data_IF_546891991990
#
_entry.id   IF_546891991990
#
_cell.length_a   1.000
_cell.length_b   1.000
_cell.length_c   1.000
_cell.angle_alpha   90.00
_cell.angle_beta   90.00
_cell.angle_gamma   90.00
#
_symmetry.space_group_name_H-M   'P 1'
#
loop_
_entity.id
_entity.type
_entity.pdbx_description
1 polymer ?
#
# COMPACT_ATOMS: atom_id res chain seq x y z
N UNK A 1 11.60 -20.35 34.67
CA UNK A 1 12.39 -20.07 33.62
C UNK A 1 11.98 -19.86 32.52
N UNK A 2 10.51 -19.94 32.37
CA UNK A 2 9.84 -19.99 31.45
C UNK A 2 9.07 -18.54 31.06
N UNK A 3 8.85 -17.31 31.99
CA UNK A 3 8.41 -16.20 31.73
C UNK A 3 9.45 -15.58 31.10
N UNK A 4 10.57 -15.19 31.34
CA UNK A 4 11.56 -14.71 30.49
C UNK A 4 12.06 -14.51 29.34
N UNK A 5 11.11 -15.43 28.24
CA UNK A 5 11.62 -15.71 27.01
C UNK A 5 10.09 -15.07 26.15
N UNK A 6 9.25 -15.05 27.15
CA UNK A 6 7.58 -14.33 26.56
C UNK A 6 8.05 -12.78 26.32
N UNK A 7 8.98 -12.17 27.06
CA UNK A 7 8.74 -10.36 27.10
C UNK A 7 10.03 -10.12 26.17
N UNK A 8 10.51 -11.06 25.90
CA UNK A 8 11.80 -10.56 24.83
C UNK A 8 10.72 -10.74 23.13
N UNK A 9 9.43 -10.97 23.34
CA UNK A 9 8.51 -10.82 22.19
C UNK A 9 7.71 -9.63 21.98
N UNK A 10 8.00 -8.98 23.19
CA UNK A 10 6.99 -7.80 23.29
C UNK A 10 7.88 -6.31 22.88
N UNK A 11 7.25 -5.33 22.18
CA UNK A 11 7.87 -4.05 22.33
C UNK A 11 6.70 -3.43 23.44
N UNK A 12 7.43 -1.82 23.69
CA UNK A 12 6.43 -1.22 24.96
C UNK A 12 6.88 0.09 24.52
N UNK A 13 5.41 0.93 24.90
CA UNK A 13 5.42 2.30 24.41
C UNK A 13 5.08 2.72 26.02
N UNK A 14 5.34 4.18 26.13
CA UNK A 14 4.64 5.11 27.63
C UNK A 14 3.74 5.92 27.17
N UNK A 15 2.71 6.03 27.27
CA UNK A 15 1.97 7.31 27.22
C UNK A 15 3.01 8.75 27.69
N UNK A 16 2.88 9.82 26.72
CA UNK A 16 3.76 10.37 27.31
C UNK A 16 3.46 11.45 28.25
N UNK A 17 4.02 11.78 29.14
CA UNK A 17 3.56 12.59 30.06
C UNK A 17 3.12 11.59 31.49
N UNK A 18 3.21 10.61 31.40
CA UNK A 18 2.07 9.29 32.50
C UNK A 18 3.35 8.38 32.56
N UNK A 19 2.78 7.56 33.57
CA UNK A 19 3.60 6.36 34.08
C UNK A 19 2.68 4.84 33.24
N UNK A 20 1.79 5.14 32.54
CA UNK A 20 1.22 4.37 32.03
C UNK A 20 1.94 3.66 30.11
N UNK A 21 1.58 2.27 30.38
CA UNK A 21 2.83 1.64 29.38
C UNK A 21 1.84 0.59 28.71
N UNK A 22 2.29 1.04 27.37
CA UNK A 22 1.23 -0.30 26.37
C UNK A 22 2.41 -1.13 25.85
N UNK A 23 2.57 -2.35 26.32
CA UNK A 23 3.20 -3.37 25.52
C UNK A 23 2.68 -4.32 24.30
N UNK A 24 2.97 -4.48 23.40
CA UNK A 24 2.85 -5.41 21.88
C UNK A 24 3.65 -5.74 21.85
N UNK A 25 2.81 -7.16 21.49
CA UNK A 25 3.53 -8.22 20.28
C UNK A 25 3.84 -7.61 19.36
N UNK A 26 5.65 -8.04 18.86
CA UNK A 26 6.08 -7.51 17.87
C UNK A 26 5.62 -8.01 16.33
N UNK A 27 5.70 -9.76 16.62
CA UNK A 27 5.15 -10.22 15.08
C UNK A 27 3.06 -9.87 15.07
N UNK A 28 2.72 -9.59 16.21
CA UNK A 28 1.05 -9.25 16.34
C UNK A 28 1.38 -7.72 14.99
N UNK A 29 2.31 -6.85 15.54
CA UNK A 29 1.96 -5.22 14.76
C UNK A 29 2.55 -5.02 13.56
N UNK A 30 3.89 -6.26 13.10
CA UNK A 30 4.35 -6.53 11.96
C UNK A 30 3.42 -7.35 10.81
N UNK A 31 2.55 -7.94 11.17
CA UNK A 31 1.13 -8.44 10.95
C UNK A 31 -0.27 -7.29 10.49
N UNK A 32 0.02 -6.48 11.40
CA UNK A 32 -1.10 -5.55 11.32
C UNK A 32 -0.38 -4.13 9.92
N UNK A 33 1.21 -4.23 10.27
CA UNK A 33 1.85 -3.20 9.40
C UNK A 33 1.61 -3.95 7.79
N UNK A 34 1.95 -5.18 7.76
CA UNK A 34 1.81 -5.78 6.41
C UNK A 34 0.77 -5.34 5.84
N UNK A 35 -0.64 -5.59 6.35
CA UNK A 35 -1.58 -5.32 6.28
C UNK A 35 -2.26 -4.09 5.36
N UNK A 36 -1.96 -3.04 6.69
CA UNK A 36 -1.78 -1.77 6.41
C UNK A 36 -1.43 -1.51 4.97
N UNK A 37 -0.56 -1.45 4.73
CA UNK A 37 0.66 -1.48 3.67
C UNK A 37 -0.29 -2.27 2.68
N UNK A 38 -0.76 -3.74 2.63
CA UNK A 38 -1.01 -3.29 1.50
C UNK A 38 -2.78 -3.20 1.22
N UNK A 39 -3.27 -2.50 1.86
CA UNK A 39 -4.61 -1.33 1.96
C UNK A 39 -3.83 -0.39 1.20
N UNK A 40 -2.91 0.26 1.96
CA UNK A 40 -1.91 1.27 0.92
C UNK A 40 -1.43 1.61 -0.68
N UNK A 41 -1.04 0.18 -0.86
CA UNK A 41 -0.78 -0.54 -2.41
C UNK A 41 -1.74 -0.58 -3.39
N UNK A 42 -2.84 -0.98 -2.54
CA UNK A 42 -4.18 -1.37 -3.64
C UNK A 42 -4.28 -0.15 -4.26
N UNK A 43 -4.33 0.68 -4.17
CA UNK A 43 -5.21 1.69 -5.17
C UNK A 43 -3.72 3.40 -5.11
N UNK A 44 -3.68 3.40 -6.49
CA UNK A 44 -2.85 4.86 -6.36
C UNK A 44 -3.20 5.38 -6.13
N UNK A 45 -2.27 7.21 -5.55
CA UNK A 45 -2.54 8.44 -4.55
C UNK A 45 -2.52 7.68 -3.31
N UNK A 46 -2.89 6.68 -2.81
CA UNK A 46 -2.77 6.62 -1.09
C UNK A 46 -3.92 5.76 -0.79
N UNK A 47 -4.03 4.50 -1.27
CA UNK A 47 -4.79 3.55 -0.93
C UNK A 47 -5.82 3.16 -0.57
N UNK A 48 -6.16 1.97 0.22
CA UNK A 48 -7.57 1.93 0.86
C UNK A 48 -7.21 1.80 2.29
N UNK A 49 -7.91 2.97 3.28
CA UNK A 49 -8.07 2.73 4.94
C UNK A 49 -8.60 1.26 5.75
N UNK A 50 -7.66 0.91 6.39
CA UNK A 50 -8.35 -0.24 6.67
C UNK A 50 -8.37 0.01 8.80
N UNK A 51 -9.12 -0.90 9.20
CA UNK A 51 -9.21 -0.71 10.90
C UNK A 51 -9.40 -2.29 11.29
N UNK A 52 -9.67 -2.40 12.71
CA UNK A 52 -9.14 -3.52 13.05
C UNK A 52 -9.73 -3.02 15.03
N UNK A 53 -9.81 -4.18 15.43
CA UNK A 53 -10.14 -4.34 17.02
C UNK A 53 -9.08 -5.07 17.67
N UNK A 54 -8.58 -4.40 18.64
CA UNK A 54 -7.43 -4.95 19.52
C UNK A 54 -7.86 -5.37 20.65
N UNK A 55 -7.49 -6.69 21.18
CA UNK A 55 -7.56 -7.75 22.33
C UNK A 55 -6.10 -7.82 23.09
N UNK A 56 -6.40 -8.33 24.25
CA UNK A 56 -5.28 -8.29 25.20
C UNK A 56 -5.98 -8.39 27.05
N UNK A 57 -4.59 -7.70 27.75
CA UNK A 57 -5.09 -8.07 29.01
C UNK A 57 -5.00 -6.25 29.38
N UNK A 58 -5.89 -5.53 30.34
CA UNK A 58 -5.52 -4.62 30.59
C UNK A 58 -5.50 -4.71 32.52
N UNK A 59 -4.44 -4.12 32.68
CA UNK A 59 -4.19 -4.01 34.28
C UNK A 59 -4.17 -2.64 34.52
N UNK A 60 -3.82 -1.85 35.88
CA UNK A 60 -4.30 -0.89 36.62
C UNK A 60 -3.53 0.38 36.09
N UNK A 61 -2.30 -0.17 35.69
CA UNK A 61 -1.48 1.04 34.64
C UNK A 61 -0.64 0.90 33.54
N UNK A 62 -1.11 -0.52 32.96
CA UNK A 62 -0.52 -1.78 31.82
C UNK A 62 -1.75 -2.04 30.85
N UNK A 63 -1.23 -1.94 29.59
CA UNK A 63 -2.51 -2.92 28.43
C UNK A 63 -1.24 -3.09 28.02
N UNK A 64 -1.56 -4.66 27.62
CA UNK A 64 -1.07 -5.54 26.79
C UNK A 64 -1.78 -5.99 25.27
N UNK A 65 -0.94 -5.49 24.19
CA UNK A 65 -2.37 -5.99 23.03
C UNK A 65 -1.59 -7.21 22.67
N UNK A 66 -2.43 -8.15 22.24
CA UNK A 66 -1.92 -9.95 22.36
C UNK A 66 -2.91 -10.19 20.92
N UNK A 67 -3.70 -9.78 20.10
CA UNK A 67 -4.59 -10.50 19.39
C UNK A 67 -5.17 -8.63 18.41
N UNK A 68 -5.57 -9.18 17.24
CA UNK A 68 -6.24 -8.24 16.90
C UNK A 68 -7.64 -8.92 16.00
N UNK A 69 -8.46 -8.19 15.65
CA UNK A 69 -9.50 -8.54 14.18
C UNK A 69 -9.53 -7.21 13.31
N UNK A 70 -9.61 -7.97 12.17
CA UNK A 70 -10.07 -6.63 11.27
C UNK A 70 -11.77 -6.65 11.49
N UNK A 71 -11.63 -5.15 10.82
CA UNK A 71 -13.32 -4.93 11.05
C UNK A 71 -13.76 -4.41 9.29
N UNK A 72 -14.63 -5.03 9.14
CA UNK A 72 -14.71 -4.93 7.63
C UNK A 72 -15.57 -3.67 7.20
N UNK A 73 -14.80 -3.29 6.00
CA UNK A 73 -15.57 -1.80 5.64
C UNK A 73 -16.21 -2.41 4.16
N UNK A 74 -17.38 -1.91 3.35
CA UNK A 74 -17.44 -2.25 2.37
C UNK A 74 -16.64 -0.69 1.24
N UNK A 75 -16.21 0.26 2.26
CA UNK A 75 -16.01 1.50 1.37
C UNK A 75 -16.74 2.32 0.40
N UNK A 76 -17.91 2.16 0.59
CA UNK A 76 -19.35 2.75 0.22
C UNK A 76 -19.12 3.91 0.26
N UNK A 77 -18.39 5.08 0.77
CA UNK A 77 -18.29 6.44 0.95
C UNK A 77 -16.46 6.89 -0.16
N UNK A 78 -15.92 5.31 -0.56
CA UNK A 78 -14.24 5.79 -1.19
C UNK A 78 -13.51 5.06 -0.26
N UNK A 79 -12.35 5.19 -0.68
CA UNK A 79 -11.25 4.28 -0.15
C UNK A 79 -11.02 4.76 1.62
N UNK A 80 -11.40 5.85 2.31
CA UNK A 80 -11.51 5.90 3.65
C UNK A 80 -12.15 4.98 4.56
N UNK A 81 -11.94 5.23 5.88
CA UNK A 81 -11.90 4.14 7.01
C UNK A 81 -13.59 4.84 6.78
N UNK A 82 -14.58 5.11 6.53
CA UNK A 82 -16.10 5.32 6.40
C UNK A 82 -17.11 4.11 7.08
N UNK A 83 -16.91 3.68 7.90
CA UNK A 83 -18.15 2.78 8.13
C UNK A 83 -19.72 3.21 7.80
N UNK A 84 -20.53 1.93 6.79
CA UNK A 84 -21.59 2.31 6.39
C UNK A 84 -22.33 1.94 8.05
N UNK A 85 -23.89 1.91 7.40
CA UNK A 85 -24.61 1.69 8.80
C UNK A 85 -24.76 -0.01 8.55
N UNK A 86 -24.50 -0.57 7.41
CA UNK A 86 -24.32 -2.16 7.97
C UNK A 86 -22.94 -2.56 8.32
N UNK A 87 -21.83 -1.77 7.94
CA UNK A 87 -20.46 -2.05 8.28
C UNK A 87 -20.71 -1.71 9.93
N UNK A 88 -21.68 -0.69 10.38
CA UNK A 88 -21.38 -0.59 11.80
C UNK A 88 -22.09 -1.57 12.81
N UNK A 89 -23.44 -1.68 11.62
CA UNK A 89 -24.23 -3.34 12.54
C UNK A 89 -23.08 -4.27 12.82
N UNK A 90 -22.66 -4.94 11.78
CA UNK A 90 -21.66 -5.67 11.47
C UNK A 90 -20.91 -5.35 12.22
N UNK A 91 -20.47 -4.29 12.90
CA UNK A 91 -18.90 -4.01 14.17
C UNK A 91 -19.67 -4.07 15.50
N UNK A 92 -20.61 -3.64 15.76
CA UNK A 92 -21.51 -4.08 17.01
C UNK A 92 -21.50 -5.61 17.03
N UNK A 93 -22.04 -6.36 16.07
CA UNK A 93 -22.39 -7.76 16.44
C UNK A 93 -20.84 -8.15 16.59
N UNK A 94 -19.76 -7.79 15.41
CA UNK A 94 -18.18 -8.60 16.35
C UNK A 94 -17.89 -8.27 17.50
N UNK A 95 -18.40 -6.93 18.23
CA UNK A 95 -18.34 -6.37 19.74
C UNK A 95 -18.55 -7.43 20.70
N UNK A 96 -20.04 -7.90 20.03
CA UNK A 96 -21.04 -8.28 21.22
C UNK A 96 -20.49 -9.84 21.32
N UNK A 97 -20.18 -10.41 19.95
CA UNK A 97 -19.29 -12.22 19.94
C UNK A 97 -18.33 -12.41 20.01
N UNK A 98 -17.19 -11.08 20.73
CA UNK A 98 -15.79 -11.30 21.01
C UNK A 98 -15.99 -12.02 22.44
N UNK A 99 -16.61 -11.63 23.50
CA UNK A 99 -16.16 -12.30 24.57
C UNK A 99 -16.63 -13.93 25.02
N UNK A 100 -17.29 -14.46 23.75
CA UNK A 100 -17.80 -15.82 23.56
C UNK A 100 -16.60 -16.43 22.30
N UNK A 101 -15.52 -15.90 21.69
CA UNK A 101 -14.81 -17.03 21.00
C UNK A 101 -13.57 -17.10 21.74
N UNK A 102 -13.68 -18.33 21.19
CA UNK A 102 -12.47 -19.56 22.04
C UNK A 102 -11.48 -18.82 21.60
N UNK A 103 -10.94 -18.52 20.70
CA UNK A 103 -9.55 -17.41 20.46
C UNK A 103 -9.37 -16.19 21.04
N UNK A 104 -9.93 -16.00 21.85
CA UNK A 104 -9.73 -14.30 22.74
C UNK A 104 -9.98 -15.07 23.96
N UNK A 105 -10.44 -16.11 24.16
CA UNK A 105 -10.48 -16.67 25.70
C UNK A 105 -9.42 -15.78 26.77
N UNK A 106 -9.33 -15.33 27.85
CA UNK A 106 -8.86 -14.33 28.59
C UNK A 106 -8.27 -12.91 28.06
N UNK A 107 -8.93 -12.70 26.51
CA UNK A 107 -8.41 -11.28 26.10
C UNK A 107 -9.66 -10.15 26.38
N UNK A 108 -9.67 -9.05 27.27
CA UNK A 108 -10.20 -8.04 26.75
C UNK A 108 -10.18 -7.15 25.51
N UNK A 109 -11.27 -6.57 25.59
CA UNK A 109 -11.34 -5.58 24.27
C UNK A 109 -10.60 -4.37 24.85
N UNK A 110 -9.83 -4.12 24.11
CA UNK A 110 -9.00 -3.35 24.44
C UNK A 110 -9.05 -1.86 23.61
N UNK A 111 -9.68 -1.72 22.67
CA UNK A 111 -10.15 -0.87 21.73
C UNK A 111 -9.76 -1.27 20.29
N UNK A 112 -9.52 -0.14 19.25
CA UNK A 112 -9.61 -0.08 17.90
C UNK A 112 -8.07 0.41 17.57
N UNK A 113 -7.67 -0.04 15.92
CA UNK A 113 -6.80 1.06 15.32
C UNK A 113 -7.67 1.13 14.03
N UNK A 114 -6.89 2.24 13.53
CA UNK A 114 -7.11 2.99 12.37
C UNK A 114 -6.06 3.38 11.58
N UNK A 115 -5.72 3.15 9.86
CA UNK A 115 -5.32 3.17 9.08
C UNK A 115 -5.80 4.58 8.10
N UNK A 116 -4.49 5.70 8.50
CA UNK A 116 -5.06 6.96 7.65
C UNK A 116 -3.91 7.09 6.74
N UNK A 117 -3.83 6.67 5.35
CA UNK A 117 -3.54 6.56 4.33
C UNK A 117 -3.26 7.86 3.41
N UNK A 118 -4.02 8.76 3.95
CA UNK A 118 -4.09 10.12 3.33
C UNK A 118 -4.36 11.23 4.23
N UNK A 119 -4.77 11.22 5.13
CA UNK A 119 -4.50 12.11 6.45
C UNK A 119 -3.63 12.41 7.27
N UNK A 120 -3.28 13.30 7.83
CA UNK A 120 -2.51 13.58 9.13
C UNK A 120 -2.92 12.89 10.12
N UNK A 121 -1.72 12.19 11.05
CA UNK A 121 -2.26 11.14 11.94
C UNK A 121 -3.26 12.10 13.17
N UNK A 122 -4.23 11.92 13.03
CA UNK A 122 -4.70 12.95 13.87
C UNK A 122 -6.02 12.12 14.07
N UNK A 123 -7.16 11.97 15.39
CA UNK A 123 -8.60 12.08 15.01
C UNK A 123 -9.18 13.07 15.04
N UNK A 124 -10.18 12.08 13.87
CA UNK A 124 -11.55 13.55 13.78
C UNK A 124 -12.10 13.21 13.94
N UNK A 125 -13.48 13.91 13.89
CA UNK A 125 -14.89 14.23 14.78
C UNK A 125 -15.69 12.91 15.02
N UNK A 126 -15.57 12.17 13.66
CA UNK A 126 -16.46 11.00 13.44
C UNK A 126 -15.59 9.72 14.00
N UNK A 127 -14.37 9.78 14.25
CA UNK A 127 -13.47 8.59 14.86
C UNK A 127 -13.88 8.71 16.39
N UNK A 128 -13.70 9.82 16.74
CA UNK A 128 -13.81 10.53 18.11
C UNK A 128 -15.24 10.13 19.01
N UNK A 129 -16.30 10.42 17.63
CA UNK A 129 -17.27 10.19 18.05
C UNK A 129 -17.85 8.76 18.17
N UNK A 130 -17.39 7.88 17.32
CA UNK A 130 -17.43 6.37 17.04
C UNK A 130 -17.02 5.76 18.41
N UNK A 131 -15.95 6.59 18.56
CA UNK A 131 -14.63 5.72 19.92
C UNK A 131 -15.60 5.83 21.19
N UNK A 132 -16.26 7.24 21.19
CA UNK A 132 -17.05 7.93 22.33
C UNK A 132 -18.43 6.76 22.43
N UNK A 133 -19.07 6.20 21.62
CA UNK A 133 -20.45 5.14 21.47
C UNK A 133 -19.44 3.87 21.82
N UNK A 134 -19.04 3.46 21.20
CA UNK A 134 -18.35 2.06 21.28
C UNK A 134 -17.30 1.56 22.29
N UNK A 135 -16.29 2.62 22.85
CA UNK A 135 -15.45 2.46 23.81
C UNK A 135 -16.08 3.52 24.78
N UNK A 136 -16.38 3.17 25.65
CA UNK A 136 -16.44 4.59 26.46
C UNK A 136 -16.22 4.80 27.95
N UNK A 137 -15.44 3.57 28.01
CA UNK A 137 -14.92 3.31 29.86
C UNK A 137 -13.38 3.98 29.61
N UNK A 138 -12.77 4.07 30.54
CA UNK A 138 -11.53 4.55 30.72
C UNK A 138 -10.68 3.09 30.53
N UNK A 139 -9.43 3.60 29.80
CA UNK A 139 -8.18 2.75 30.21
C UNK A 139 -8.53 2.44 28.36
N UNK A 140 -9.10 2.44 27.71
CA UNK A 140 -9.19 2.40 25.81
C UNK A 140 -8.62 2.73 25.03
N UNK A 141 -8.33 2.22 24.03
CA UNK A 141 -6.67 2.37 23.06
C UNK A 141 -7.41 2.56 22.00
N UNK A 142 -6.82 3.77 21.06
CA UNK A 142 -6.79 3.91 19.57
C UNK A 142 -5.57 4.43 19.28
N UNK A 143 -5.84 3.37 18.15
CA UNK A 143 -4.08 3.11 17.43
C UNK A 143 -4.31 3.73 16.35
N UNK A 144 -3.66 4.80 15.53
CA UNK A 144 -3.26 5.72 14.99
C UNK A 144 -2.31 4.75 13.64
N UNK A 145 -2.70 4.61 12.39
CA UNK A 145 -1.70 3.88 11.46
C UNK A 145 -1.56 4.95 10.27
N UNK A 146 -0.49 5.50 10.02
CA UNK A 146 0.12 6.30 8.74
C UNK A 146 1.47 5.36 7.93
N UNK A 147 1.12 4.46 7.04
CA UNK A 147 1.82 3.75 6.23
C UNK A 147 2.04 5.15 5.69
N UNK A 148 3.77 5.24 4.49
CA UNK A 148 4.49 6.29 3.90
C UNK A 148 5.22 5.29 2.94
N UNK A 149 5.02 6.03 1.87
CA UNK A 149 6.13 5.43 0.43
C UNK A 149 7.58 5.62 1.02
N UNK A 150 7.84 4.23 1.56
CA UNK A 150 9.19 4.63 1.27
C UNK A 150 9.85 4.97 2.68
N UNK A 151 8.88 5.09 3.41
CA UNK A 151 9.13 5.34 5.07
C UNK A 151 8.84 4.30 5.99
N UNK A 152 9.28 3.82 6.81
CA UNK A 152 8.77 3.61 7.92
C UNK A 152 7.06 3.54 8.44
N UNK A 153 5.97 2.73 8.04
CA UNK A 153 5.20 2.72 8.87
C UNK A 153 5.11 3.46 10.29
N UNK A 154 4.44 4.75 10.39
CA UNK A 154 4.27 5.59 11.75
C UNK A 154 2.86 4.96 12.88
N UNK A 155 3.30 4.81 13.61
CA UNK A 155 1.65 4.25 15.01
C UNK A 155 2.02 5.29 15.74
N UNK A 156 0.80 5.84 16.42
CA UNK A 156 0.18 6.94 17.57
C UNK A 156 -0.51 5.86 18.10
N UNK A 157 -0.04 5.46 19.85
CA UNK A 157 -1.24 5.17 20.50
C UNK A 157 -1.91 6.31 21.41
N UNK A 158 -3.12 6.30 21.25
CA UNK A 158 -3.85 7.04 22.21
C UNK A 158 -4.55 6.23 23.31
N UNK A 159 -4.62 6.86 24.53
CA UNK A 159 -5.29 5.82 25.41
C UNK A 159 -6.43 7.12 26.05
N UNK A 160 -7.66 6.31 26.21
CA UNK A 160 -9.07 7.28 26.96
C UNK A 160 -8.61 7.57 28.51
N UNK A 161 -8.33 8.75 29.16
CA UNK A 161 -7.75 8.89 30.60
C UNK A 161 -9.23 8.76 31.08
N UNK A 162 -9.14 8.86 32.53
CA UNK A 162 -10.29 9.06 33.15
C UNK A 162 -11.75 9.92 33.35
N UNK A 163 -10.50 11.19 32.61
CA UNK A 163 -11.48 12.25 32.10
C UNK A 163 -12.67 12.03 31.28
N UNK A 164 -12.30 10.74 30.30
CA UNK A 164 -13.30 10.58 28.89
C UNK A 164 -12.05 10.85 27.70
N UNK A 165 -11.40 12.16 27.93
CA UNK A 165 -10.01 12.46 26.90
C UNK A 165 -9.09 11.31 26.40
N UNK A 166 -9.13 11.66 25.48
CA UNK A 166 -7.34 10.97 24.45
C UNK A 166 -6.42 11.49 24.57
N UNK A 167 -5.67 11.49 25.75
CA UNK A 167 -4.40 11.52 25.72
C UNK A 167 -3.66 10.80 24.54
N UNK A 168 -1.84 11.44 24.78
CA UNK A 168 -1.34 10.88 23.34
C UNK A 168 -1.68 11.10 21.75
N UNK A 169 -2.04 11.67 21.43
CA UNK A 169 -2.24 12.06 20.28
C UNK A 169 -1.29 13.18 19.87
N UNK A 170 -1.16 13.12 18.15
CA UNK A 170 0.05 14.13 18.00
C UNK A 170 0.56 13.82 17.37
N UNK A 171 1.64 14.08 15.81
CA UNK A 171 2.46 13.50 15.14
C UNK A 171 3.52 13.06 15.83
N UNK A 172 3.95 13.99 16.56
CA UNK A 172 5.37 13.97 17.75
C UNK A 172 5.35 13.12 18.54
N UNK A 173 4.33 12.38 18.57
CA UNK A 173 4.15 10.79 19.49
C UNK A 173 4.49 9.43 18.47
N UNK A 174 4.90 9.90 17.47
CA UNK A 174 4.89 8.52 16.66
C UNK A 174 6.04 7.35 16.83
N UNK A 175 5.93 6.79 16.64
CA UNK A 175 6.52 5.57 16.38
C UNK A 175 7.00 4.80 15.73
N UNK A 176 8.31 4.52 15.44
CA UNK A 176 8.06 2.84 14.38
C UNK A 176 8.41 1.67 14.68
N UNK A 177 8.21 0.76 14.23
CA UNK A 177 8.49 -0.78 15.17
C UNK A 177 9.66 -1.33 14.89
N UNK A 178 10.47 -1.47 15.34
CA UNK A 178 11.62 -1.99 16.21
C UNK A 178 12.19 -3.18 14.95
N UNK A 179 13.16 -2.94 14.08
CA UNK A 179 13.65 -3.76 13.20
C UNK A 179 13.84 -4.99 13.98
N UNK A 180 13.17 -6.85 13.13
CA UNK A 180 13.56 -7.69 13.66
C UNK A 180 15.60 -8.10 13.65
N UNK A 181 15.61 -8.50 14.63
CA UNK A 181 17.33 -8.41 14.19
C UNK A 181 18.14 -7.50 15.39
N UNK A 182 17.47 -6.38 15.67
CA UNK A 182 17.99 -5.45 16.58
C UNK A 182 18.18 -5.93 17.91
N UNK A 183 17.06 -6.20 18.39
CA UNK A 183 16.59 -6.54 19.99
C UNK A 183 17.41 -7.94 20.39
N UNK A 184 17.78 -9.02 19.49
CA UNK A 184 18.60 -9.99 20.75
C UNK A 184 20.30 -10.27 20.86
N UNK A 185 20.26 -8.66 21.29
CA UNK A 185 21.78 -8.40 21.34
C UNK A 185 21.74 -7.73 22.84
N UNK A 186 20.53 -7.20 23.75
CA UNK A 186 20.16 -6.79 24.89
C UNK A 186 19.17 -8.26 25.12
N UNK A 187 20.01 -7.90 26.72
CA UNK A 187 19.04 -9.33 27.27
C UNK A 187 17.39 -9.27 27.74
N UNK A 188 16.78 -10.19 27.99
CA UNK A 188 15.27 -10.39 28.29
C UNK A 188 14.41 -9.29 28.30
N UNK A 189 14.63 -8.04 28.09
CA UNK A 189 13.68 -6.94 28.25
C UNK A 189 13.01 -6.61 27.25
N UNK A 190 11.85 -6.31 27.22
CA UNK A 190 10.99 -6.15 26.17
C UNK A 190 11.61 -4.69 25.26
N UNK A 191 11.40 -4.48 24.08
CA UNK A 191 12.35 -3.79 23.23
C UNK A 191 11.31 -2.21 23.37
N UNK A 192 11.98 -1.08 23.74
CA UNK A 192 11.13 0.40 23.89
C UNK A 192 11.02 0.73 22.28
N UNK A 193 9.89 1.28 22.04
CA UNK A 193 9.04 1.85 20.95
C UNK A 193 10.21 2.78 20.31
N UNK A 194 10.42 2.93 18.85
CA UNK A 194 11.62 3.91 18.25
C UNK A 194 10.85 5.12 18.10
N UNK A 195 11.36 6.18 18.59
CA UNK A 195 10.67 7.44 18.23
C UNK A 195 10.58 8.03 16.54
N UNK A 196 9.42 7.88 16.38
CA UNK A 196 9.49 8.40 14.44
C UNK A 196 9.97 9.38 14.42
N UNK A 197 11.36 9.65 13.44
CA UNK A 197 11.83 11.04 13.27
C UNK A 197 10.68 11.95 12.77
N UNK A 198 10.44 13.09 13.06
CA UNK A 198 9.97 14.17 12.63
C UNK A 198 9.49 14.48 11.36
N UNK A 199 8.17 14.46 10.88
CA UNK A 199 8.30 14.37 9.51
C UNK A 199 8.52 16.08 8.99
N UNK A 200 9.21 15.59 7.69
CA UNK A 200 9.12 17.14 7.70
C UNK A 200 8.01 17.81 7.07
N UNK A 201 7.18 18.74 7.14
CA UNK A 201 6.02 18.79 6.82
C UNK A 201 5.87 18.95 5.00
N UNK A 202 4.75 18.03 4.99
CA UNK A 202 4.32 18.30 3.56
C UNK A 202 3.72 19.75 3.10
N UNK A 203 4.54 20.24 2.45
CA UNK A 203 4.37 21.63 1.49
C UNK A 203 2.76 21.40 1.05
N UNK A 204 2.10 22.13 1.80
CA UNK A 204 0.25 22.03 1.18
C UNK A 204 0.97 22.74 -0.29
N UNK A 205 0.81 22.56 -1.42
CA UNK A 205 0.54 23.35 -2.41
C UNK A 205 -1.19 23.84 -2.35
N UNK A 206 -1.16 24.75 -2.03
CA UNK A 206 -1.87 26.09 -2.13
C UNK A 206 -2.70 26.15 -3.00
N UNK A 207 -3.74 25.95 -3.04
CA UNK A 207 -4.71 25.91 -4.43
C UNK A 207 -4.61 27.26 -5.16
N UNK A 208 -4.06 26.80 -6.22
CA UNK A 208 -4.03 27.63 -7.41
C UNK A 208 -5.10 28.90 -7.23
N UNK A 209 -5.23 29.90 -7.50
CA UNK A 209 -6.04 30.74 -7.39
C UNK A 209 -5.91 31.39 -8.82
N UNK A 210 -7.09 31.44 -9.40
CA UNK A 210 -7.24 31.66 -10.71
C UNK A 210 -6.28 32.64 -11.74
N UNK A 211 -5.54 32.23 -12.82
CA UNK A 211 -4.75 33.12 -13.77
C UNK A 211 -5.38 34.07 -14.35
N UNK A 212 -4.79 35.37 -14.05
CA UNK A 212 -5.33 36.62 -14.65
C UNK A 212 -4.98 36.44 -16.65
N UNK A 213 -6.20 36.26 -17.05
CA UNK A 213 -6.17 37.04 -18.72
C UNK A 213 -5.21 37.31 -18.88
N UNK A 214 -4.07 36.82 -20.23
CA UNK A 214 -3.19 37.71 -20.87
C UNK A 214 -3.22 37.98 -22.01
N UNK A 215 -4.35 38.79 -22.89
CA UNK A 215 -4.79 39.53 -24.09
C UNK A 215 -3.28 39.30 -24.27
N UNK A 216 -3.65 39.27 -25.93
CA UNK A 216 -2.80 38.74 -27.28
C UNK A 216 -1.97 40.29 -27.81
N UNK A 217 -0.43 40.00 -27.59
CA UNK A 217 0.08 41.08 -28.50
C UNK A 217 1.58 40.68 -29.35
N UNK A 218 0.94 40.13 -30.29
CA UNK A 218 1.91 40.75 -31.80
C UNK A 218 3.72 39.92 -31.78
N UNK A 219 3.68 39.27 -32.80
CA UNK A 219 5.03 38.83 -32.99
C UNK A 219 6.04 40.02 -32.81
N UNK A 220 7.17 39.39 -32.43
CA UNK A 220 8.97 39.97 -33.31
C UNK A 220 9.84 38.86 -33.23
N UNK A 221 10.32 38.98 -34.30
CA UNK A 221 11.08 38.04 -35.38
C UNK A 221 12.34 37.59 -34.47
N UNK A 222 12.96 36.82 -33.74
CA UNK A 222 14.34 36.77 -33.70
C UNK A 222 14.79 35.39 -34.57
N UNK A 223 16.32 35.95 -35.44
CA UNK A 223 17.11 34.77 -36.61
C UNK A 223 17.43 33.89 -35.34
N UNK A 224 17.80 32.86 -36.92
CA UNK A 224 18.50 31.89 -35.79
C UNK A 224 19.58 32.01 -36.67
N UNK A 225 20.71 31.73 -35.75
CA UNK A 225 21.80 31.75 -35.88
C UNK A 225 22.63 30.38 -36.86
N UNK A 226 23.00 30.27 -37.77
CA UNK A 226 23.85 29.73 -38.95
C UNK A 226 25.06 28.51 -38.35
N UNK A 227 24.93 27.57 -39.27
CA UNK A 227 25.64 26.45 -39.13
C UNK A 227 26.53 26.53 -40.55
N UNK A 228 27.87 26.04 -40.45
CA UNK A 228 28.54 26.26 -41.79
C UNK A 228 28.37 24.64 -42.45
N UNK A 229 28.68 24.97 -44.00
CA UNK A 229 28.33 23.74 -44.50
C UNK A 229 29.24 22.36 -45.57
N UNK A 230 28.11 21.73 -45.92
CA UNK A 230 28.48 21.01 -47.27
C UNK A 230 29.34 20.27 -47.85
N UNK A 231 29.31 18.90 -48.03
CA UNK A 231 29.99 18.32 -48.87
C UNK A 231 29.14 16.82 -49.34
N UNK A 232 28.08 16.85 -49.86
CA UNK A 232 28.13 16.44 -51.66
C UNK A 232 27.76 14.76 -51.78
N UNK A 233 27.18 14.42 -52.96
CA UNK A 233 25.58 13.95 -52.94
C UNK A 233 25.44 13.10 -53.64
N UNK A 234 23.89 12.39 -53.72
CA UNK A 234 23.65 11.43 -54.63
C UNK A 234 22.14 12.12 -55.34
N UNK A 235 22.23 11.69 -56.48
CA UNK A 235 21.56 12.41 -57.67
C UNK A 235 20.27 11.38 -57.40
N UNK A 236 18.44 12.29 -57.77
CA UNK A 236 17.88 11.72 -58.13
C UNK A 236 16.76 12.22 -59.35
N UNK A 237 16.91 12.08 -60.40
CA UNK A 237 15.42 12.53 -61.02
C UNK A 237 14.35 11.62 -61.76
N UNK A 238 13.24 12.42 -62.69
CA UNK A 238 12.72 13.18 -61.82
C UNK A 238 10.87 13.06 -61.96
N UNK A 239 10.48 14.36 -61.67
CA UNK A 239 8.60 14.23 -62.00
C UNK A 239 8.04 14.52 -63.60
N UNK A 240 6.66 13.62 -63.22
CA UNK A 240 5.92 14.04 -64.04
C UNK A 240 4.70 14.35 -63.90
N UNK A 241 4.52 15.55 -64.01
CA UNK A 241 2.72 16.66 -64.33
C UNK A 241 1.52 15.62 -63.51
N UNK A 242 1.06 16.50 -62.43
CA UNK A 242 -0.70 16.09 -62.47
C UNK A 242 -1.32 16.29 -63.13
N UNK A 243 -2.55 15.90 -63.36
CA UNK A 243 -3.70 17.02 -63.43
C UNK A 243 -4.73 16.87 -62.61
N UNK A 244 -5.51 17.89 -62.16
CA UNK A 244 -5.99 18.51 -61.49
C UNK A 244 -8.06 17.48 -61.49
N UNK A 245 -8.46 16.78 -60.50
CA UNK A 245 -9.97 16.84 -60.44
C UNK A 245 -10.23 16.83 -58.84
N UNK A 246 -10.77 17.45 -58.62
CA UNK A 246 -11.87 17.19 -57.83
C UNK A 246 -11.81 17.30 -56.68
N UNK A 247 -11.42 18.53 -55.73
CA UNK A 247 -12.21 18.39 -54.03
C UNK A 247 -13.33 17.83 -53.68
N UNK A 248 -13.54 16.78 -52.79
CA UNK A 248 -14.84 16.48 -52.05
C UNK A 248 -13.87 16.42 -50.69
N UNK A 249 -14.53 17.48 -49.92
CA UNK A 249 -14.68 17.76 -48.39
C UNK A 249 -14.55 16.46 -47.56
N UNK A 250 -13.67 16.60 -46.22
CA UNK A 250 -13.87 15.37 -45.39
C UNK A 250 -15.43 15.46 -44.59
N UNK A 251 -15.77 13.79 -44.95
CA UNK A 251 -17.09 13.55 -44.40
C UNK A 251 -16.85 13.55 -42.58
N UNK A 252 -17.76 14.40 -41.95
CA UNK A 252 -17.89 14.26 -40.46
C UNK A 252 -17.87 12.93 -39.52
N UNK A 253 -17.57 12.83 -38.56
CA UNK A 253 -17.46 12.04 -37.29
C UNK A 253 -19.11 11.60 -37.23
N UNK A 254 -19.41 10.22 -36.94
CA UNK A 254 -20.80 10.24 -36.13
C UNK A 254 -20.97 11.36 -34.99
N UNK A 255 -22.13 11.79 -34.96
CA UNK A 255 -22.38 12.63 -33.95
C UNK A 255 -23.27 11.53 -32.80
N UNK A 256 -22.68 11.63 -31.89
CA UNK A 256 -23.65 10.71 -30.65
C UNK A 256 -25.35 11.33 -30.60
N UNK A 257 -26.32 10.82 -30.49
CA UNK A 257 -28.06 11.31 -30.57
C UNK A 257 -27.74 11.76 -29.26
N UNK A 258 -28.61 12.95 -29.58
CA UNK A 258 -29.16 13.87 -28.10
C UNK A 258 -29.92 12.93 -26.90
N UNK A 259 -30.11 13.69 -25.63
CA UNK A 259 -30.51 13.48 -24.63
C UNK A 259 -31.76 12.85 -24.99
N UNK A 260 -32.23 14.29 -25.80
CA UNK A 260 -33.75 14.14 -26.12
C UNK A 260 -34.07 13.07 -27.14
N UNK A 261 -33.60 12.88 -27.81
CA UNK A 261 -33.78 11.76 -28.74
C UNK A 261 -33.63 10.39 -28.28
N UNK A 262 -32.75 10.38 -27.14
CA UNK A 262 -32.79 9.05 -26.16
C UNK A 262 -34.69 9.33 -25.32
N UNK A 263 -34.79 10.04 -25.05
CA UNK A 263 -36.15 10.58 -24.47
C UNK A 263 -37.24 10.00 -25.28
N UNK A 264 -37.02 10.49 -26.18
CA UNK A 264 -38.68 10.62 -27.06
C UNK A 264 -38.76 8.67 -27.55
N UNK A 265 -37.25 8.30 -28.04
CA UNK A 265 -37.63 6.96 -28.25
C UNK A 265 -38.05 6.24 -27.43
N UNK A 266 -37.97 6.07 -26.22
CA UNK A 266 -38.28 5.58 -25.03
C UNK A 266 -39.70 5.89 -24.31
N UNK A 267 -39.92 7.27 -24.53
CA UNK A 267 -41.21 7.49 -24.52
C UNK A 267 -42.31 6.14 -25.78
N UNK A 268 -41.83 6.52 -26.77
CA UNK A 268 -42.80 5.99 -27.81
C UNK A 268 -42.74 4.23 -27.64
N UNK A 269 -41.46 3.41 -27.23
CA UNK A 269 -41.68 2.44 -26.86
C UNK A 269 -42.54 1.92 -25.60
N UNK A 270 -42.59 2.80 -24.96
CA UNK A 270 -43.50 2.37 -23.70
C UNK A 270 -45.49 2.65 -23.90
N UNK A 271 -45.66 3.40 -24.87
CA UNK A 271 -46.71 3.63 -25.25
C UNK A 271 -46.74 3.01 -26.50
N UNK A 272 -46.21 2.46 -27.32
CA UNK A 272 -46.36 1.14 -27.91
C UNK A 272 -46.59 -0.27 -27.20
N UNK A 273 -45.86 -0.23 -26.02
CA UNK A 273 -46.40 -1.44 -24.99
C UNK A 273 -47.76 -1.85 -24.89
N UNK A 274 -48.16 -0.78 -24.56
CA UNK A 274 -49.55 -0.22 -23.73
C UNK A 274 -50.95 -0.74 -24.74
N UNK A 275 -50.60 -0.60 -25.99
CA UNK A 275 -50.88 -0.69 -27.48
C UNK A 275 -51.85 -2.25 -27.79
N UNK A 276 -51.10 -3.51 -27.29
CA UNK A 276 -51.30 -4.55 -27.59
C UNK A 276 -52.56 -5.14 -27.03
N UNK A 277 -53.54 -5.32 -27.38
CA UNK A 277 -55.00 -5.59 -27.13
C UNK A 277 -54.98 -6.48 -25.66
N UNK A 278 -55.79 -6.68 -24.61
CA UNK A 278 -56.64 -6.96 -23.90
C UNK A 278 -58.03 -7.63 -24.91
N UNK A 279 -57.65 -8.96 -24.66
CA UNK A 279 -58.65 -10.21 -25.11
C UNK A 279 -57.95 -10.87 -23.91
N UNK A 280 -59.92 -10.71 -23.18
CA UNK A 280 -60.51 -11.58 -21.85
C UNK A 280 -60.75 -13.42 -22.47
N UNK A 281 -59.30 -14.04 -22.24
CA UNK A 281 -59.64 -15.63 -22.34
C UNK A 281 -59.40 -15.92 -20.93
N UNK A 282 -60.71 -17.00 -20.50
CA UNK A 282 -60.65 -17.69 -19.18
C UNK A 282 -59.16 -18.13 -18.96
N UNK A 283 -59.35 -18.48 -17.33
CA UNK A 283 -57.32 -18.65 -16.36
C UNK A 283 -57.81 -20.33 -17.19
N UNK A 284 -56.75 -20.40 -17.88
CA UNK A 284 -56.46 -21.92 -17.88
C UNK A 284 -54.95 -22.01 -16.86
N UNK A 285 -55.09 -23.11 -16.09
CA UNK A 285 -54.02 -23.10 -15.09
C UNK A 285 -52.58 -23.35 -16.34
N UNK A 286 -51.82 -22.18 -15.88
CA UNK A 286 -50.34 -21.77 -16.42
C UNK A 286 -49.46 -23.19 -15.86
N UNK A 287 -49.34 -24.12 -16.81
CA UNK A 287 -48.77 -25.10 -17.02
C UNK A 287 -46.86 -24.64 -16.48
N UNK A 288 -46.57 -25.27 -15.51
CA UNK A 288 -45.32 -24.56 -14.84
C UNK A 288 -44.25 -25.42 -15.80
N UNK A 289 -43.34 -25.47 -16.57
CA UNK A 289 -42.48 -26.04 -17.39
C UNK A 289 -41.39 -25.87 -16.30
N UNK A 290 -41.14 -27.66 -16.03
CA UNK A 290 -40.09 -27.66 -15.28
C UNK A 290 -38.58 -27.73 -15.82
N UNK A 291 -38.03 -26.33 -14.83
CA UNK A 291 -36.84 -26.61 -15.80
C UNK A 291 -35.97 -27.89 -15.05
N UNK A 292 -34.87 -28.17 -16.41
CA UNK A 292 -34.47 -29.53 -15.83
C UNK A 292 -33.25 -29.38 -15.33
N UNK A 293 -33.53 -29.91 -14.16
CA UNK A 293 -32.62 -30.19 -12.71
C UNK A 293 -30.99 -30.76 -12.96
N UNK A 294 -31.13 -31.49 -13.90
CA UNK A 294 -30.37 -32.33 -14.38
C UNK A 294 -29.41 -30.75 -15.39
N UNK A 295 -30.19 -30.43 -15.92
CA UNK A 295 -28.99 -29.39 -16.85
C UNK A 295 -28.46 -28.22 -15.71
N UNK A 296 -28.62 -27.54 -15.03
CA UNK A 296 -28.21 -27.04 -13.88
C UNK A 296 -26.83 -27.69 -13.24
N UNK A 297 -27.49 -28.71 -12.50
CA UNK A 297 -26.40 -29.29 -12.09
C UNK A 297 -24.84 -29.90 -13.07
N UNK A 298 -24.99 -29.93 -13.95
CA UNK A 298 -23.79 -30.06 -15.47
C UNK A 298 -23.43 -28.55 -15.40
N UNK A 299 -23.78 -27.83 -15.05
CA UNK A 299 -23.48 -26.36 -15.15
C UNK A 299 -22.76 -26.06 -14.22
N UNK A 300 -23.43 -26.82 -13.18
CA UNK A 300 -22.21 -26.15 -11.53
C UNK A 300 -21.40 -27.09 -11.80
N UNK A 301 -20.98 -28.12 -12.34
CA UNK A 301 -19.75 -28.91 -12.25
C UNK A 301 -19.21 -28.32 -13.01
N UNK A 302 -19.24 -27.80 -14.44
CA UNK A 302 -18.26 -27.34 -15.47
C UNK A 302 -17.77 -26.33 -14.76
N UNK A 303 -18.73 -25.17 -14.55
CA UNK A 303 -18.11 -24.11 -14.04
C UNK A 303 -17.49 -24.21 -12.54
N UNK A 304 -17.56 -25.13 -11.35
CA UNK A 304 -16.58 -25.67 -10.50
C UNK A 304 -15.25 -25.88 -11.03
N UNK A 305 -15.03 -26.87 -11.78
CA UNK A 305 -13.94 -27.35 -12.41
C UNK A 305 -13.32 -26.46 -13.38
N UNK A 306 -13.97 -25.30 -13.76
CA UNK A 306 -13.40 -24.35 -14.45
C UNK A 306 -12.86 -23.39 -13.26
N UNK A 307 -12.92 -23.62 -12.15
CA UNK A 307 -12.68 -22.44 -11.35
C UNK A 307 -11.57 -23.01 -10.71
N UNK A 308 -11.61 -24.29 -10.05
CA UNK A 308 -10.39 -25.16 -9.81
C UNK A 308 -8.94 -25.10 -10.95
N UNK A 309 -8.95 -25.53 -11.70
CA UNK A 309 -8.54 -25.20 -12.69
C UNK A 309 -7.78 -23.81 -12.55
N UNK A 310 -8.71 -22.55 -13.09
CA UNK A 310 -8.53 -21.46 -12.87
C UNK A 310 -7.33 -21.09 -11.44
N UNK A 311 -7.76 -22.29 -10.32
CA UNK A 311 -7.09 -21.67 -9.21
C UNK A 311 -5.70 -22.02 -8.88
N UNK A 312 -5.45 -23.58 -9.79
CA UNK A 312 -4.13 -24.43 -10.12
C UNK A 312 -3.34 -23.40 -11.06
N UNK A 313 -3.35 -23.04 -12.26
CA UNK A 313 -3.02 -22.24 -12.55
C UNK A 313 -3.02 -20.81 -12.50
N UNK A 314 -3.30 -20.08 -11.19
CA UNK A 314 -2.97 -18.99 -10.91
C UNK A 314 -1.97 -19.10 -9.70
N UNK A 315 -2.14 -20.33 -8.30
CA UNK A 315 -1.25 -20.61 -7.52
C UNK A 315 -0.06 -21.33 -8.26
N UNK A 316 0.06 -21.73 -9.44
CA UNK A 316 1.83 -22.50 -10.42
C UNK A 316 2.09 -20.86 -10.60
N UNK A 317 1.46 -19.91 -11.13
CA UNK A 317 1.95 -18.96 -11.61
C UNK A 317 2.52 -17.85 -10.39
N UNK A 318 2.02 -18.07 -9.61
CA UNK A 318 2.26 -17.27 -7.92
C UNK A 318 3.71 -17.83 -7.17
N UNK A 319 3.69 -19.24 -7.65
CA UNK A 319 5.00 -19.78 -7.36
C UNK A 319 6.19 -19.51 -7.75
N UNK A 320 5.68 -19.05 -9.44
CA UNK A 320 6.71 -18.59 -10.24
C UNK A 320 7.34 -17.13 -10.44
N UNK A 321 6.42 -16.16 -8.99
CA UNK A 321 6.93 -14.85 -9.01
C UNK A 321 8.47 -14.99 -8.26
N UNK A 322 9.02 -14.06 -9.01
CA UNK A 322 10.68 -13.80 -8.19
C UNK A 322 10.44 -13.38 -6.82
N UNK A 323 11.05 -13.46 -5.85
CA UNK A 323 10.85 -13.07 -4.46
C UNK A 323 11.13 -11.63 -4.54
N UNK A 324 10.47 -11.09 -3.29
CA UNK A 324 10.15 -9.71 -3.40
C UNK A 324 11.48 -8.62 -2.85
N UNK A 325 12.14 -9.83 -2.58
CA UNK A 325 12.99 -9.31 -1.22
C UNK A 325 14.64 -10.32 -2.11
N UNK A 326 15.39 -9.03 -2.28
CA UNK A 326 16.71 -9.65 -3.11
C UNK A 326 17.65 -9.51 -1.68
N UNK A 327 18.30 -11.02 -1.42
CA UNK A 327 19.15 -10.60 -0.84
C UNK A 327 20.66 -10.38 -0.82
N UNK A 328 20.97 -9.45 0.18
CA UNK A 328 22.62 -8.72 -0.42
C UNK A 328 23.49 -9.08 0.45
N UNK A 329 24.68 -9.38 -0.39
CA UNK A 329 26.25 -9.68 0.69
C UNK A 329 27.30 -8.70 0.02
N UNK A 330 28.11 -8.13 0.97
CA UNK A 330 29.22 -7.19 0.86
C UNK A 330 30.46 -7.64 1.35
N UNK A 331 31.67 -7.52 0.56
CA UNK A 331 32.13 -7.98 1.07
C UNK A 331 33.28 -7.20 0.46
N UNK A 332 34.34 -6.31 1.40
CA UNK A 332 35.45 -5.55 1.42
C UNK A 332 36.60 -5.98 1.01
N UNK A 333 37.12 -5.72 -0.50
CA UNK A 333 38.36 -5.69 -1.12
C UNK A 333 39.10 -4.36 -0.87
N UNK A 334 40.48 -4.86 -1.60
CA UNK A 334 41.39 -3.25 -1.68
C UNK A 334 41.07 -2.56 -2.24
N UNK A 335 40.09 -2.64 -3.13
CA UNK A 335 40.08 -1.54 -4.02
C UNK A 335 38.52 -0.74 -3.68
N UNK A 336 37.72 -1.28 -3.05
CA UNK A 336 36.59 -1.02 -2.85
C UNK A 336 35.48 -2.22 -2.17
N UNK A 337 34.02 -2.12 -2.08
CA UNK A 337 32.65 -3.38 -1.53
C UNK A 337 32.91 -3.72 -2.68
N UNK A 338 32.66 -4.86 -2.51
CA UNK A 338 31.79 -6.06 -3.67
C UNK A 338 30.43 -6.27 -3.21
N UNK A 339 28.99 -6.25 -4.17
CA UNK A 339 27.50 -6.09 -3.49
C UNK A 339 27.95 -7.40 -4.24
N UNK A 340 27.44 -8.25 -3.81
CA UNK A 340 26.61 -9.39 -4.41
C UNK A 340 25.38 -9.92 -4.08
N UNK A 341 24.76 -10.77 -5.30
CA UNK A 341 23.28 -11.34 -5.24
C UNK A 341 22.52 -12.46 -5.92
N UNK A 342 21.94 -12.83 -6.07
CA UNK A 342 21.75 -14.03 -6.55
C UNK A 342 21.41 -13.80 -7.99
N UNK A 343 21.81 -14.21 -8.93
CA UNK A 343 22.15 -13.59 -10.31
C UNK A 343 20.50 -13.68 -10.75
N UNK A 344 19.60 -15.02 -10.71
CA UNK A 344 18.19 -14.86 -10.97
C UNK A 344 17.65 -14.01 -10.97
N UNK A 345 17.76 -12.78 -9.66
CA UNK A 345 17.15 -11.60 -9.56
C UNK A 345 17.22 -10.27 -10.36
N UNK A 346 18.21 -10.76 -10.93
CA UNK A 346 18.34 -9.61 -11.91
C UNK A 346 18.78 -9.83 -13.42
N UNK A 347 18.63 -11.17 -13.61
CA UNK A 347 19.74 -11.25 -15.09
C UNK A 347 18.29 -11.13 -16.16
N UNK A 348 16.95 -11.44 -15.86
CA UNK A 348 15.94 -11.08 -16.58
C UNK A 348 14.81 -10.03 -16.23
N UNK A 349 15.90 -8.87 -15.33
CA UNK A 349 15.04 -7.72 -14.84
C UNK A 349 14.85 -6.81 -16.07
N UNK A 350 13.85 -5.91 -16.20
CA UNK A 350 14.18 -5.02 -17.32
C UNK A 350 14.41 -4.04 -16.91
N UNK A 351 14.91 -3.73 -15.86
CA UNK A 351 16.01 -2.48 -15.12
C UNK A 351 15.99 -3.07 -13.56
N UNK A 352 17.66 -2.73 -13.56
CA UNK A 352 18.08 -2.80 -12.18
C UNK A 352 19.18 -1.67 -11.79
N UNK A 353 19.10 -1.43 -10.88
CA UNK A 353 20.19 -0.06 -10.44
C UNK A 353 20.03 -0.39 -9.22
N UNK A 354 21.71 0.06 -8.26
CA UNK A 354 22.09 0.12 -7.05
C UNK A 354 22.08 1.08 -7.08
N UNK A 355 22.00 1.58 -5.59
CA UNK A 355 21.62 3.04 -4.88
C UNK A 355 23.08 2.64 -3.59
N UNK A 356 23.59 3.83 -3.42
CA UNK A 356 24.51 3.83 -2.60
C UNK A 356 24.31 5.10 -1.64
N UNK A 357 23.67 4.76 -0.50
CA UNK A 357 23.49 5.86 0.38
C UNK A 357 21.91 6.76 -0.05
N UNK A 358 22.08 7.95 0.22
CA UNK A 358 21.27 8.43 -0.80
C UNK A 358 21.31 9.23 -1.89
N UNK A 359 22.64 8.54 -2.59
CA UNK A 359 23.02 9.44 -3.84
C UNK A 359 22.05 8.75 -4.98
N UNK A 360 22.30 9.06 -6.43
CA UNK A 360 21.53 8.37 -7.41
C UNK A 360 21.34 7.06 -7.78
N UNK A 361 20.63 6.22 -8.22
CA UNK A 361 20.76 5.26 -8.85
C UNK A 361 21.27 5.12 -9.93
N UNK A 362 22.30 3.67 -9.77
CA UNK A 362 23.52 3.52 -10.82
C UNK A 362 22.70 2.31 -11.21
N UNK A 363 22.71 2.58 -12.71
CA UNK A 363 22.43 1.13 -13.39
C UNK A 363 22.87 0.21 -13.88
N UNK A 364 22.29 -1.03 -13.43
CA UNK A 364 23.46 -1.92 -13.94
C UNK A 364 23.53 -2.45 -14.88
N UNK A 365 25.11 -3.03 -15.40
CA UNK A 365 25.37 -3.15 -16.96
C UNK A 365 24.60 -4.57 -16.90
N UNK A 366 24.48 -5.04 -18.12
CA UNK A 366 24.00 -6.98 -18.37
C UNK A 366 24.86 -7.79 -17.77
N UNK A 367 26.40 -7.44 -18.26
CA UNK A 367 27.12 -8.16 -17.70
C UNK A 367 27.25 -8.33 -15.96
N UNK A 368 26.71 -7.51 -15.01
CA UNK A 368 26.70 -7.12 -13.67
C UNK A 368 25.06 -7.78 -13.43
N UNK A 369 24.53 -7.85 -13.70
CA UNK A 369 22.61 -8.28 -14.12
C UNK A 369 23.15 -10.00 -14.11
N UNK A 370 23.60 -10.31 -15.32
CA UNK A 370 23.99 -11.79 -15.56
C UNK A 370 24.76 -12.57 -14.23
N UNK A 371 25.54 -11.73 -13.75
CA UNK A 371 26.85 -12.19 -13.04
C UNK A 371 26.31 -12.32 -11.26
N UNK A 372 25.17 -11.41 -10.88
CA UNK A 372 24.48 -11.17 -9.58
C UNK A 372 25.82 -10.29 -8.69
N UNK A 373 26.82 -9.21 -9.38
CA UNK A 373 27.77 -8.82 -8.58
C UNK A 373 27.96 -7.26 -9.23
N UNK A 374 28.46 -6.49 -8.39
CA UNK A 374 28.84 -4.97 -8.33
C UNK A 374 29.72 -4.61 -7.81
N UNK A 375 31.03 -3.88 -8.57
CA UNK A 375 31.33 -2.79 -6.97
C UNK A 375 31.23 -1.51 -7.00
N UNK A 376 31.21 -1.06 -5.70
CA UNK A 376 31.32 0.01 -5.67
C UNK A 376 32.25 0.69 -4.80
N UNK A 377 32.97 1.87 -4.94
CA UNK A 377 33.33 3.04 -4.41
C UNK A 377 32.54 3.24 -2.97
N UNK A 378 32.64 3.32 -1.74
CA UNK A 378 32.57 3.95 -0.66
C UNK A 378 33.47 4.92 0.24
N UNK A 379 33.31 6.22 0.19
CA UNK A 379 34.46 6.94 1.20
C UNK A 379 34.37 6.41 2.89
N UNK A 380 33.17 5.74 3.45
CA UNK A 380 32.64 5.70 4.89
C UNK A 380 32.59 4.54 5.25
N UNK A 381 32.59 4.14 6.49
CA UNK A 381 33.09 2.75 7.36
C UNK A 381 31.22 2.72 7.57
N UNK A 382 30.21 3.21 6.95
CA UNK A 382 28.80 3.26 7.50
C UNK A 382 28.10 3.62 5.64
N UNK A 383 27.72 2.72 5.12
CA UNK A 383 27.16 2.72 4.10
C UNK A 383 25.99 1.84 3.83
N UNK A 384 24.51 2.63 3.08
CA UNK A 384 23.52 2.11 3.20
C UNK A 384 23.76 1.57 1.29
N UNK A 385 23.13 0.22 1.06
CA UNK A 385 23.74 -0.47 -0.31
C UNK A 385 22.22 -1.13 -0.53
N UNK A 386 20.85 -0.56 -1.70
CA UNK A 386 19.74 -0.56 -2.23
C UNK A 386 20.20 -1.06 -3.34
N UNK A 387 19.55 -2.42 -4.08
CA UNK A 387 19.60 -3.23 -5.45
C UNK A 387 17.87 -2.77 -5.59
N UNK A 388 17.27 -2.55 -6.52
CA UNK A 388 15.86 -2.55 -7.16
C UNK A 388 16.31 -2.80 -8.49
N UNK A 389 15.50 -3.96 -8.47
CA UNK A 389 15.56 -4.99 -9.88
C UNK A 389 13.74 -4.82 -10.28
N UNK A 390 13.33 -4.54 -11.32
CA UNK A 390 11.87 -4.33 -12.21
C UNK A 390 11.99 -5.81 -13.12
N UNK A 391 11.01 -6.42 -12.65
CA UNK A 391 10.54 -7.61 -13.68
C UNK A 391 9.21 -6.75 -14.41
N UNK A 392 8.51 -7.23 -15.09
CA UNK A 392 7.49 -7.47 -15.84
C UNK A 392 6.24 -7.24 -14.97
N UNK A 393 6.56 -8.89 -14.03
CA UNK A 393 5.42 -8.83 -13.22
C UNK A 393 5.23 -8.44 -11.42
N UNK A 394 6.45 -8.02 -10.98
CA UNK A 394 6.94 -7.41 -10.08
C UNK A 394 8.38 -6.94 -9.95
N UNK A 395 7.99 -5.87 -9.11
CA UNK A 395 9.57 -4.98 -8.78
C UNK A 395 10.13 -5.86 -7.08
N UNK A 396 11.36 -6.16 -7.10
CA UNK A 396 12.54 -6.68 -6.17
C UNK A 396 13.19 -5.87 -5.62
N UNK A 397 13.30 -5.88 -4.42
CA UNK A 397 14.19 -4.66 -3.62
C UNK A 397 15.12 -5.44 -2.66
N UNK A 398 16.56 -5.33 -2.54
CA UNK A 398 17.54 -5.41 -1.16
C UNK A 398 17.98 -4.40 -0.95
N UNK A 399 17.90 -4.46 0.19
CA UNK A 399 18.38 -3.32 1.49
C UNK A 399 19.32 -3.88 2.25
N UNK A 400 20.49 -3.99 2.51
CA UNK A 400 21.48 -3.38 3.06
C UNK A 400 22.47 -2.92 3.83
N UNK A 401 23.01 -3.07 5.15
CA UNK A 401 24.27 -1.85 5.66
C UNK A 401 25.20 -2.20 5.59
N UNK A 402 26.12 -1.68 4.62
CA UNK A 402 27.89 -2.07 5.83
C UNK A 402 28.43 -1.13 6.52
N UNK A 403 29.01 -2.06 8.01
CA UNK A 403 29.48 -1.17 8.82
C UNK A 403 30.57 -1.29 8.76
N UNK A 404 31.91 -0.58 8.68
CA UNK A 404 33.40 -0.96 8.76
C UNK A 404 33.54 -1.34 10.57
N UNK A 405 33.53 -2.75 10.47
CA UNK A 405 34.66 -3.08 11.64
C UNK A 405 35.44 -2.37 12.37
N UNK A 406 35.17 -1.96 13.33
CA UNK A 406 36.34 -1.22 14.12
C UNK A 406 38.03 -1.77 13.95
N UNK A 407 38.91 -1.13 14.18
CA UNK A 407 40.21 -2.11 14.17
C UNK A 407 39.99 -2.13 15.20
N UNK A 408 40.90 -3.40 15.80
CA UNK A 408 40.67 -4.16 17.01
C UNK A 408 41.92 -3.25 17.68
N UNK A 409 41.82 -2.41 19.07
CA UNK A 409 42.51 -1.82 19.47
C UNK A 409 43.72 -2.78 19.96
N UNK A 410 44.93 -2.65 19.87
CA UNK A 410 45.96 -3.23 20.30
C UNK A 410 46.46 -4.41 21.59
N UNK A 411 45.77 -5.60 21.12
CA UNK A 411 46.21 -6.73 22.03
C UNK A 411 47.80 -6.55 22.48
N UNK A 412 48.17 -5.94 22.98
CA UNK A 412 49.32 -5.22 23.52
C UNK A 412 49.79 -7.10 24.28
N UNK A 413 50.84 -7.61 23.65
CA UNK A 413 51.39 -8.61 24.38
C UNK A 413 51.77 -8.76 25.69
N UNK A 414 51.45 -9.72 26.06
CA UNK A 414 52.29 -9.35 27.43
C UNK A 414 54.00 -10.27 27.52
N UNK A 415 54.46 -9.09 27.58
CA UNK A 415 56.08 -9.30 27.47
C UNK A 415 56.31 -10.19 28.72
N UNK A 416 57.34 -11.39 28.71
CA UNK A 416 58.05 -12.28 29.01
C UNK A 416 57.29 -13.69 29.39
#
# INVERSE_FOLDING_TARGET
>A
MSENRAESEYAVWTIPGTSFEVSYLLSLFHEIDFQVNEGYRRIPHGGVEIGGLLFGRVEASSARIEAFRPIACEHSRGPSFVLSEKDLAALREQLASAASDPELHDCDLLGWFIAHTRSALEVNERESALFDELFPEPGKLMLLIKPERFQPTRFVFLVRSADGKLAGSGDENAIILPLPGRGERAGSQPAASIPAPAGAPVATLAPAAPAPSVDVVTSERLEPLAEPPLEAPVEAPPEAKVPMATAKTPAAAPEFPSIEDIRRRRSEAIQHADSSQVTRGQPQAAETVPADRRSNVRLAIVLFIAAALGCVVGYFIYLQLPPAVIPLNVEKNAAGLIVSWPPEQTRDAVYAALRVDDGDPVALSPEQKAVGQAAIHATGGNVKIELTAQHWMRDSRGILRYVEPLPEAGRTAPSQ
#
